data_IF_774837501139
#
_entry.id   IF_774837501139
#
_cell.length_a   1.000
_cell.length_b   1.000
_cell.length_c   1.000
_cell.angle_alpha   90.00
_cell.angle_beta   90.00
_cell.angle_gamma   90.00
#
_symmetry.space_group_name_H-M   'P 1'
#
loop_
_entity.id
_entity.type
_entity.pdbx_description
1 polymer ?
#
# COMPACT_ATOMS: atom_id res chain seq x y z
N UNK A 1 -4.15 32.28 21.07
CA UNK A 1 -2.82 32.23 20.61
C UNK A 1 -2.03 31.40 21.04
N UNK A 2 -1.93 31.48 22.51
CA UNK A 2 -0.77 30.33 23.06
C UNK A 2 -1.33 29.02 23.50
N UNK A 3 -2.29 28.48 23.66
CA UNK A 3 -2.99 27.69 23.69
C UNK A 3 -2.85 26.73 22.43
N UNK A 4 -3.20 27.20 21.67
CA UNK A 4 -3.18 26.46 20.14
C UNK A 4 -1.47 26.29 19.81
N UNK A 5 -0.94 27.60 19.61
CA UNK A 5 0.69 26.73 19.47
C UNK A 5 0.85 26.01 20.80
N UNK A 6 0.76 25.42 21.76
CA UNK A 6 1.10 24.43 22.78
C UNK A 6 0.46 23.42 22.05
N UNK A 7 -0.75 22.84 21.67
CA UNK A 7 -1.22 21.87 20.82
C UNK A 7 -0.39 21.88 19.45
N UNK A 8 -0.32 22.46 18.78
CA UNK A 8 0.71 22.28 17.74
C UNK A 8 2.40 21.82 17.84
N UNK A 9 2.81 22.14 18.93
CA UNK A 9 4.25 21.82 19.74
C UNK A 9 4.21 20.11 19.67
N UNK A 10 2.71 19.81 20.14
CA UNK A 10 2.56 18.46 20.62
C UNK A 10 2.24 17.50 19.68
N UNK A 11 1.41 18.35 18.86
CA UNK A 11 1.68 17.31 17.42
C UNK A 11 2.55 17.14 16.22
N UNK A 12 3.46 18.16 16.73
CA UNK A 12 4.65 17.81 15.57
C UNK A 12 5.36 17.05 16.55
N UNK A 13 5.54 17.43 18.12
CA UNK A 13 6.51 15.98 18.57
C UNK A 13 5.91 14.91 18.60
N UNK A 14 4.38 14.67 18.58
CA UNK A 14 4.27 13.14 17.80
C UNK A 14 4.08 12.50 16.70
N UNK A 15 4.03 13.71 15.82
CA UNK A 15 4.50 13.38 14.45
C UNK A 15 5.97 12.96 14.72
N UNK A 16 7.02 14.04 15.18
CA UNK A 16 8.00 13.30 14.92
C UNK A 16 8.57 12.03 15.35
N UNK A 17 7.94 11.33 16.47
CA UNK A 17 8.05 10.33 17.37
C UNK A 17 7.88 9.22 16.19
N UNK A 18 6.31 9.64 15.66
CA UNK A 18 5.92 8.49 14.52
C UNK A 18 7.00 8.53 13.22
N UNK A 19 7.88 9.23 12.72
CA UNK A 19 8.43 9.54 11.72
C UNK A 19 9.69 8.75 12.49
N UNK A 20 10.38 8.78 13.25
CA UNK A 20 11.77 8.18 13.80
C UNK A 20 11.03 7.15 13.99
N UNK A 21 9.95 6.28 14.71
CA UNK A 21 9.61 4.50 14.74
C UNK A 21 9.48 4.49 12.97
N UNK A 22 9.12 5.27 12.08
CA UNK A 22 8.97 4.78 10.75
C UNK A 22 10.34 4.45 10.33
N UNK A 23 11.66 5.16 10.81
CA UNK A 23 12.96 5.19 10.44
C UNK A 23 13.89 4.58 11.20
N UNK A 24 13.01 3.27 12.14
CA UNK A 24 13.89 2.31 13.00
C UNK A 24 14.17 1.01 12.35
N UNK A 25 14.82 1.30 10.52
CA UNK A 25 15.19 0.04 9.69
C UNK A 25 16.29 -0.99 10.63
N UNK A 26 16.86 -0.91 11.01
CA UNK A 26 18.18 -1.75 11.55
C UNK A 26 17.48 -2.29 12.77
N UNK A 27 16.72 -1.96 13.60
CA UNK A 27 15.79 -3.24 14.36
C UNK A 27 14.94 -3.99 14.20
N UNK A 28 14.26 -3.54 12.63
CA UNK A 28 14.06 -4.24 11.46
C UNK A 28 14.26 -5.66 10.55
N UNK A 29 15.44 -4.98 10.46
CA UNK A 29 17.03 -5.76 10.07
C UNK A 29 17.26 -7.08 10.82
N UNK A 30 17.42 -6.81 12.20
CA UNK A 30 18.15 -7.52 13.11
C UNK A 30 16.65 -8.33 13.10
N UNK A 31 15.46 -7.97 13.71
CA UNK A 31 14.44 -9.13 13.70
C UNK A 31 14.48 -9.95 12.06
N UNK A 32 14.25 -9.69 10.91
CA UNK A 32 14.24 -10.55 9.92
C UNK A 32 15.64 -11.35 10.06
N UNK A 33 16.77 -10.94 10.19
CA UNK A 33 17.72 -11.49 9.89
C UNK A 33 17.65 -12.98 11.19
N UNK A 34 17.23 -12.42 12.38
CA UNK A 34 17.30 -13.03 13.46
C UNK A 34 16.17 -14.57 13.73
N UNK A 35 15.04 -14.49 12.34
CA UNK A 35 14.10 -15.69 12.37
C UNK A 35 14.09 -16.11 11.11
N UNK A 36 14.73 -17.28 11.08
CA UNK A 36 14.90 -17.74 9.55
C UNK A 36 12.99 -17.56 8.84
N UNK A 37 12.39 -18.16 9.78
CA UNK A 37 10.83 -17.90 9.23
C UNK A 37 10.21 -16.36 8.65
N UNK A 38 10.43 -15.17 9.20
CA UNK A 38 10.51 -14.07 8.84
C UNK A 38 11.60 -13.85 8.29
N UNK A 39 13.29 -13.80 7.86
CA UNK A 39 13.71 -13.88 6.69
C UNK A 39 13.09 -14.42 4.96
N UNK A 40 12.76 -16.05 5.23
CA UNK A 40 12.16 -16.30 4.27
C UNK A 40 11.10 -15.91 3.68
N UNK A 41 9.94 -15.63 4.77
CA UNK A 41 8.70 -14.50 3.86
C UNK A 41 8.94 -13.38 2.92
N UNK A 42 9.82 -12.50 3.67
CA UNK A 42 10.42 -11.41 3.31
C UNK A 42 11.00 -11.40 1.90
N UNK A 43 12.60 -12.52 1.86
CA UNK A 43 12.43 -12.93 0.71
C UNK A 43 11.46 -13.30 -0.67
N UNK A 44 10.85 -14.07 -0.05
CA UNK A 44 9.08 -14.53 -1.02
C UNK A 44 9.13 -13.24 -1.70
N UNK A 45 9.06 -12.15 -0.65
CA UNK A 45 7.90 -10.98 -0.90
C UNK A 45 8.80 -10.02 -1.92
N UNK A 46 10.43 -9.99 -1.45
CA UNK A 46 11.46 -9.16 -2.44
C UNK A 46 11.40 -9.98 -3.94
N UNK A 47 11.19 -11.64 -3.88
CA UNK A 47 11.71 -11.95 -5.26
C UNK A 47 9.75 -11.69 -6.10
N UNK A 48 9.59 -11.70 -5.21
CA UNK A 48 7.80 -12.02 -5.70
C UNK A 48 7.43 -10.53 -6.81
N UNK A 49 7.72 -9.07 -5.51
CA UNK A 49 7.89 -7.84 -5.93
C UNK A 49 8.44 -7.10 -6.61
N UNK A 50 9.92 -7.35 -6.42
CA UNK A 50 10.79 -6.94 -6.78
C UNK A 50 11.38 -7.96 -8.53
N UNK A 51 11.59 -8.78 -8.07
CA UNK A 51 12.28 -9.21 -9.67
C UNK A 51 11.06 -9.97 -10.66
N UNK A 52 9.93 -10.93 -10.19
CA UNK A 52 8.17 -10.95 -11.16
C UNK A 52 7.84 -9.90 -11.17
N UNK A 53 7.39 -8.79 -10.25
CA UNK A 53 6.30 -7.90 -10.73
C UNK A 53 6.99 -6.68 -11.61
N UNK A 54 7.94 -6.37 -10.80
CA UNK A 54 8.15 -5.12 -10.92
C UNK A 54 9.40 -5.20 -12.19
N UNK A 55 10.00 -6.36 -12.59
CA UNK A 55 11.11 -6.80 -13.50
C UNK A 55 10.21 -7.09 -14.59
N UNK A 56 8.68 -7.49 -14.71
CA UNK A 56 7.77 -8.18 -16.11
C UNK A 56 7.32 -6.25 -16.24
N UNK A 57 7.62 -5.26 -15.40
CA UNK A 57 7.25 -4.06 -15.56
C UNK A 57 7.71 -3.61 -16.38
N UNK A 58 9.58 -3.83 -15.90
CA UNK A 58 10.44 -3.61 -16.84
C UNK A 58 11.07 -4.06 -17.91
N UNK A 59 10.58 -5.43 -17.73
CA UNK A 59 10.84 -6.23 -18.97
C UNK A 59 9.86 -5.55 -20.31
N UNK A 60 8.81 -5.39 -20.02
CA UNK A 60 7.77 -5.29 -21.16
C UNK A 60 7.98 -3.76 -21.31
N UNK A 61 8.33 -2.70 -20.94
CA UNK A 61 8.19 -1.38 -21.02
C UNK A 61 9.91 -1.15 -21.90
N UNK A 62 10.60 -1.63 -21.00
CA UNK A 62 11.89 -1.38 -22.02
C UNK A 62 12.84 -2.73 -23.57
N UNK A 63 11.76 -3.74 -23.33
CA UNK A 63 12.16 -5.15 -24.11
C UNK A 63 11.31 -5.18 -24.84
N UNK A 64 9.75 -6.14 -24.59
CA UNK A 64 8.98 -6.02 -25.22
C UNK A 64 8.11 -4.97 -26.22
N UNK A 65 8.13 -4.07 -25.76
CA UNK A 65 7.18 -2.71 -26.10
C UNK A 65 8.23 -2.58 -27.54
N UNK A 66 9.70 -1.86 -26.95
CA UNK A 66 10.10 -1.40 -28.43
C UNK A 66 10.28 -2.44 -29.72
N UNK A 67 10.71 -3.95 -28.92
CA UNK A 67 10.81 -5.28 -30.25
C UNK A 67 9.26 -5.22 -30.70
N UNK A 68 7.88 -4.94 -30.04
CA UNK A 68 6.51 -5.00 -30.58
C UNK A 68 6.69 -4.03 -31.70
N UNK A 69 6.98 -2.66 -31.97
CA UNK A 69 6.73 -1.65 -32.47
C UNK A 69 7.89 -1.46 -33.53
N UNK A 70 8.95 -2.44 -33.10
CA UNK A 70 10.04 -2.62 -34.66
C UNK A 70 9.53 -3.48 -35.51
N UNK A 71 9.27 -5.10 -35.21
CA UNK A 71 8.32 -5.94 -35.99
C UNK A 71 6.91 -5.50 -36.39
N UNK A 72 6.20 -5.11 -35.83
CA UNK A 72 5.04 -4.68 -36.44
C UNK A 72 5.05 -3.88 -37.38
N UNK A 73 5.98 -2.55 -36.95
CA UNK A 73 6.41 -1.28 -37.88
C UNK A 73 6.96 -2.33 -39.22
N UNK A 74 7.85 -3.07 -38.97
CA UNK A 74 8.29 -3.89 -40.38
C UNK A 74 7.22 -4.93 -41.16
N UNK A 75 6.96 -5.26 -40.33
CA UNK A 75 5.67 -5.92 -40.85
C UNK A 75 4.26 -5.67 -41.87
N UNK A 76 3.90 -4.28 -41.59
CA UNK A 76 3.08 -3.29 -42.18
C UNK A 76 4.06 -2.58 -43.20
N UNK A 77 5.23 -2.33 -43.13
CA UNK A 77 5.99 -1.87 -44.21
C UNK A 77 6.24 -2.44 -45.10
N UNK A 78 6.50 -3.75 -44.95
CA UNK A 78 6.78 -4.75 -45.91
C UNK A 78 4.89 -5.33 -46.84
N UNK A 79 4.30 -5.10 -46.45
CA UNK A 79 2.93 -5.23 -47.45
C UNK A 79 2.43 -4.23 -47.91
N UNK A 80 3.20 -2.89 -47.97
CA UNK A 80 2.61 -1.72 -48.59
C UNK A 80 3.78 -1.08 -49.52
N UNK A 81 5.16 -2.24 -49.10
CA UNK A 81 5.93 -1.47 -50.18
C UNK A 81 6.05 -2.36 -51.52
N UNK A 82 6.27 -1.65 -52.32
CA UNK A 82 6.28 -2.11 -53.77
C UNK A 82 6.37 -0.80 -54.62
N UNK A 83 7.64 0.04 -54.11
CA UNK A 83 7.60 0.92 -55.10
C UNK A 83 8.79 0.52 -56.08
N UNK A 84 8.56 0.87 -57.14
CA UNK A 84 10.14 0.73 -58.34
C UNK A 84 11.11 1.20 -58.61
N UNK A 85 10.84 2.93 -57.46
CA UNK A 85 11.86 4.21 -57.76
C UNK A 85 12.21 3.93 -56.17
N UNK A 86 13.70 3.85 -56.11
CA UNK A 86 14.49 3.59 -54.53
C UNK A 86 14.75 4.66 -54.02
N UNK A 87 13.70 5.77 -53.56
CA UNK A 87 13.83 6.97 -52.77
C UNK A 87 13.25 6.24 -51.31
N UNK A 88 13.88 6.30 -50.57
CA UNK A 88 13.47 6.58 -49.11
C UNK A 88 13.28 7.27 -48.23
N UNK A 89 11.64 7.58 -48.39
CA UNK A 89 10.79 8.86 -47.74
C UNK A 89 10.47 8.73 -46.62
N UNK A 90 10.72 9.40 -45.59
CA UNK A 90 9.91 9.09 -44.11
C UNK A 90 8.40 8.72 -43.90
N UNK A 91 8.51 7.40 -44.07
CA UNK A 91 7.05 7.01 -44.01
C UNK A 91 6.01 7.13 -43.36
N UNK A 92 5.20 8.69 -43.30
CA UNK A 92 4.11 8.70 -42.09
C UNK A 92 2.75 7.50 -42.31
N UNK A 93 2.85 6.99 -41.06
CA UNK A 93 1.91 5.66 -40.93
C UNK A 93 0.52 6.71 -40.76
N UNK A 94 -0.64 6.54 -41.01
CA UNK A 94 -2.32 6.34 -40.65
C UNK A 94 -2.16 6.73 -39.28
N UNK A 95 -2.21 8.27 -38.84
CA UNK A 95 -2.17 8.29 -37.14
C UNK A 95 -3.61 7.61 -36.60
N UNK A 96 -4.54 6.50 -37.11
CA UNK A 96 -5.64 5.80 -36.71
C UNK A 96 -5.41 4.26 -36.09
N UNK A 97 -4.33 4.14 -37.56
CA UNK A 97 -4.00 2.31 -37.39
C UNK A 97 -2.93 1.86 -36.43
N UNK A 98 -2.31 3.28 -36.17
CA UNK A 98 -0.97 3.19 -35.34
C UNK A 98 -1.46 3.15 -33.81
N UNK A 99 -2.23 4.16 -33.77
CA UNK A 99 -2.99 4.32 -32.00
C UNK A 99 -3.98 2.92 -31.95
N UNK A 100 -4.78 2.74 -32.78
CA UNK A 100 -5.55 1.15 -32.84
C UNK A 100 -4.37 0.36 -32.33
N UNK A 101 -3.57 0.23 -32.95
CA UNK A 101 -2.67 -1.24 -32.63
C UNK A 101 -1.65 -0.78 -31.07
N UNK A 102 -1.40 -0.03 -30.92
CA UNK A 102 -1.07 0.92 -29.52
C UNK A 102 -2.07 0.79 -28.16
N UNK A 103 -3.08 0.96 -28.80
CA UNK A 103 -4.18 0.65 -27.83
C UNK A 103 -4.57 -1.25 -27.61
N UNK A 104 -4.48 -1.78 -28.99
CA UNK A 104 -4.53 -2.93 -28.46
C UNK A 104 -3.51 -3.54 -27.66
N UNK A 105 -2.17 -3.52 -28.34
CA UNK A 105 -0.88 -3.82 -27.42
C UNK A 105 -0.78 -3.50 -25.77
N UNK A 106 -1.29 -2.19 -25.39
CA UNK A 106 -1.71 -1.76 -24.08
C UNK A 106 -2.63 -2.58 -23.29
N UNK A 107 -4.17 -2.62 -23.87
CA UNK A 107 -5.37 -3.70 -23.29
C UNK A 107 -4.63 -4.98 -23.10
N UNK A 108 -3.68 -5.32 -24.24
CA UNK A 108 -3.74 -6.84 -24.00
C UNK A 108 -2.54 -7.13 -22.89
N UNK A 109 -1.24 -5.97 -22.62
CA UNK A 109 -0.36 -5.99 -21.63
C UNK A 109 -1.11 -5.62 -20.72
N UNK A 110 -2.20 -4.77 -20.20
CA UNK A 110 -2.68 -4.40 -18.74
C UNK A 110 -3.27 -5.76 -18.29
N UNK A 111 -4.24 -5.79 -19.47
CA UNK A 111 -5.27 -7.33 -19.17
C UNK A 111 -4.85 -8.75 -19.22
N UNK A 112 -3.40 -9.46 -19.60
CA UNK A 112 -3.36 -10.38 -19.48
C UNK A 112 -2.23 -10.87 -18.85
N UNK A 113 -1.31 -9.55 -18.19
CA UNK A 113 0.18 -9.70 -18.06
C UNK A 113 -0.15 -8.91 -16.31
N UNK A 114 -0.70 -7.60 -17.15
CA UNK A 114 0.02 -7.04 -15.48
C UNK A 114 -0.86 -7.14 -14.08
N UNK A 115 -2.47 -6.63 -14.69
CA UNK A 115 -3.18 -7.06 -13.87
C UNK A 115 -3.01 -8.38 -13.31
N UNK A 116 -2.72 -9.68 -13.56
CA UNK A 116 -3.19 -10.84 -13.27
C UNK A 116 -1.41 -11.13 -12.46
N UNK A 117 -0.81 -11.08 -12.69
CA UNK A 117 0.43 -10.92 -11.63
C UNK A 117 0.43 -9.70 -10.58
N UNK A 118 -0.14 -8.56 -10.73
CA UNK A 118 -0.91 -7.93 -9.78
C UNK A 118 -1.46 -8.55 -8.72
N UNK A 119 -2.51 -9.14 -8.89
CA UNK A 119 -3.63 -9.72 -8.21
C UNK A 119 -2.99 -10.89 -7.65
N UNK A 120 -1.67 -11.78 -7.89
CA UNK A 120 -1.55 -12.87 -7.71
C UNK A 120 -0.50 -12.27 -6.62
N UNK A 121 0.05 -11.22 -6.56
CA UNK A 121 1.35 -10.57 -5.69
C UNK A 121 0.46 -10.37 -4.60
N UNK A 122 -0.59 -9.69 -5.12
CA UNK A 122 -1.75 -9.12 -3.68
C UNK A 122 -2.16 -10.08 -2.96
N UNK A 123 -2.73 -11.38 -3.56
CA UNK A 123 -3.23 -12.48 -2.67
C UNK A 123 -1.75 -13.26 -2.00
N UNK A 124 -1.01 -13.28 -2.24
CA UNK A 124 0.55 -14.04 -2.05
C UNK A 124 1.29 -13.34 -0.85
N UNK A 125 1.31 -11.74 -1.30
CA UNK A 125 1.80 -10.99 -0.38
C UNK A 125 1.09 -10.66 1.27
N UNK A 126 -0.40 -10.73 1.02
CA UNK A 126 -1.52 -10.54 2.50
C UNK A 126 -1.36 -12.04 2.99
N UNK A 127 -0.90 -13.48 2.19
CA UNK A 127 -0.96 -14.48 3.40
C UNK A 127 0.76 -14.38 4.27
N UNK A 128 2.01 -13.44 3.32
CA UNK A 128 3.10 -13.79 3.85
C UNK A 128 3.14 -12.73 4.85
N UNK A 129 2.87 -11.39 4.70
CA UNK A 129 2.64 -10.58 5.36
C UNK A 129 2.06 -10.55 7.32
N UNK A 130 1.05 -11.91 6.88
CA UNK A 130 0.69 -11.89 8.39
C UNK A 130 1.27 -13.19 8.57
N UNK A 131 2.16 -13.92 8.33
CA UNK A 131 3.02 -14.67 8.66
C UNK A 131 4.03 -14.55 9.33
N UNK A 132 4.58 -12.71 8.51
CA UNK A 132 5.89 -11.62 9.51
C UNK A 132 5.02 -11.67 10.55
N UNK A 133 3.83 -10.21 10.82
CA UNK A 133 3.41 -10.23 11.44
C UNK A 133 3.38 -10.81 12.80
N UNK A 134 2.94 -12.23 12.42
CA UNK A 134 2.18 -13.12 13.87
C UNK A 134 3.81 -13.26 14.22
N UNK A 135 4.56 -13.95 13.91
CA UNK A 135 5.91 -14.29 14.32
C UNK A 135 6.81 -13.35 14.80
N UNK A 136 6.49 -11.81 14.30
CA UNK A 136 7.31 -10.64 14.94
C UNK A 136 6.52 -10.31 16.34
N UNK A 137 5.52 -10.60 15.98
CA UNK A 137 4.51 -10.12 17.41
C UNK A 137 4.70 -11.44 18.68
N UNK A 138 4.94 -12.20 18.34
CA UNK A 138 5.35 -13.53 19.06
C UNK A 138 6.69 -13.32 19.61
N UNK A 139 7.82 -12.20 18.80
CA UNK A 139 8.98 -12.21 19.33
C UNK A 139 9.00 -10.78 20.69
N UNK A 140 8.39 -10.12 19.81
CA UNK A 140 7.82 -8.72 21.00
C UNK A 140 7.17 -8.80 22.30
N UNK A 141 5.96 -9.49 21.89
CA UNK A 141 4.28 -9.18 22.75
C UNK A 141 4.37 -10.50 23.62
N UNK A 142 4.87 -11.94 22.57
CA UNK A 142 4.18 -13.46 22.99
C UNK A 142 2.76 -13.15 22.19
N UNK A 143 2.26 -14.81 22.40
CA UNK A 143 1.48 -15.25 21.42
C UNK A 143 0.43 -14.38 20.97
N UNK A 144 -0.05 -13.94 20.13
CA UNK A 144 -1.18 -13.71 19.44
C UNK A 144 -2.72 -14.42 19.85
N UNK A 145 -3.31 -13.29 20.38
CA UNK A 145 -4.88 -13.82 20.98
C UNK A 145 -5.60 -14.17 20.17
N UNK A 146 -5.76 -13.73 18.56
CA UNK A 146 -6.77 -13.86 17.44
C UNK A 146 -5.64 -14.13 16.24
N UNK A 147 -5.17 -15.34 16.18
CA UNK A 147 -3.90 -15.33 14.99
C UNK A 147 -5.03 -16.74 14.00
N UNK A 148 -5.98 -16.80 14.00
CA UNK A 148 -6.91 -17.68 13.17
C UNK A 148 -7.50 -16.70 11.95
N UNK A 149 -7.16 -16.70 10.96
CA UNK A 149 -7.45 -16.46 9.25
C UNK A 149 -9.06 -17.10 9.85
N UNK A 150 -10.13 -16.10 9.34
CA UNK A 150 -11.02 -17.06 8.91
C UNK A 150 -11.31 -15.98 7.77
N UNK A 151 -12.02 -16.60 6.90
CA UNK A 151 -12.51 -16.09 5.63
C UNK A 151 -13.00 -14.94 5.43
N UNK A 152 -13.98 -14.18 6.11
CA UNK A 152 -14.24 -13.09 6.08
C UNK A 152 -13.21 -11.68 6.50
N UNK A 153 -11.96 -12.33 6.73
CA UNK A 153 -10.78 -11.07 7.08
C UNK A 153 -10.19 -11.08 5.73
N UNK A 154 -10.26 -11.75 4.40
CA UNK A 154 -10.28 -11.53 3.19
C UNK A 154 -10.78 -10.70 2.53
N UNK A 155 -11.92 -10.86 2.58
CA UNK A 155 -12.70 -9.63 2.23
C UNK A 155 -12.93 -8.71 2.73
N UNK A 156 -12.60 -8.38 4.34
CA UNK A 156 -12.22 -7.33 4.91
C UNK A 156 -10.70 -6.60 4.30
N UNK A 157 -9.97 -7.62 4.04
CA UNK A 157 -9.09 -6.60 3.52
C UNK A 157 -9.05 -6.38 1.81
N UNK A 158 -9.99 -7.12 0.86
CA UNK A 158 -10.46 -6.42 -0.18
C UNK A 158 -11.23 -5.11 -0.04
N UNK A 159 -11.99 -4.91 1.00
CA UNK A 159 -13.37 -3.89 1.48
C UNK A 159 -11.67 -2.96 1.62
N UNK A 160 -10.86 -3.29 2.01
CA UNK A 160 -9.71 -1.96 2.98
C UNK A 160 -8.96 -1.84 1.81
N UNK A 161 -8.65 -2.35 0.99
CA UNK A 161 -8.24 -1.90 -0.47
C UNK A 161 -8.55 -1.34 -1.56
N UNK A 162 -10.58 -1.69 -1.45
CA UNK A 162 -10.89 -0.71 -1.95
C UNK A 162 -11.67 0.63 -1.35
N UNK A 163 -11.76 0.81 0.00
CA UNK A 163 -11.38 1.99 1.21
C UNK A 163 -10.02 2.48 0.72
N UNK A 164 -8.70 2.05 0.41
CA UNK A 164 -7.68 2.78 -0.15
C UNK A 164 -7.86 3.16 -1.57
N UNK A 165 -8.10 2.68 -2.30
CA UNK A 165 -8.24 2.76 -3.61
C UNK A 165 -9.64 4.24 -4.15
N UNK A 166 -10.25 4.64 -2.79
CA UNK A 166 -11.26 5.47 -2.76
C UNK A 166 -10.67 6.58 -1.94
N UNK A 167 -9.78 6.50 -1.08
CA UNK A 167 -8.76 7.34 -0.43
C UNK A 167 -7.53 8.10 -0.76
N UNK A 168 -7.16 7.96 -1.86
CA UNK A 168 -6.45 8.53 -3.16
C UNK A 168 -5.63 9.53 -2.57
N UNK A 169 -5.80 9.80 -0.84
CA UNK A 169 -4.44 10.97 -0.75
C UNK A 169 -3.62 11.10 0.80
N UNK A 170 -4.29 9.74 1.66
CA UNK A 170 -3.78 10.16 3.47
C UNK A 170 -2.78 8.90 3.51
N UNK A 171 -1.69 10.12 3.94
CA UNK A 171 -0.67 9.33 5.04
C UNK A 171 -1.00 8.06 5.88
N UNK A 172 -1.89 8.50 6.45
CA UNK A 172 -2.78 8.03 7.73
C UNK A 172 -3.07 6.43 7.31
N UNK A 173 -3.42 6.30 5.82
CA UNK A 173 -3.69 4.44 5.40
C UNK A 173 -2.24 3.97 5.61
N UNK A 174 -1.62 4.47 5.24
CA UNK A 174 0.10 3.24 5.48
C UNK A 174 0.18 2.88 6.83
N UNK A 175 0.30 3.68 7.37
CA UNK A 175 0.32 3.64 9.32
C UNK A 175 -0.43 2.90 9.31
N UNK A 176 -1.88 3.08 9.15
CA UNK A 176 -3.09 1.74 9.81
C UNK A 176 -3.00 0.42 8.74
N UNK A 177 -2.71 0.31 7.96
CA UNK A 177 -2.82 -0.61 7.38
C UNK A 177 -1.86 -1.54 7.70
N UNK A 178 -0.22 -1.44 8.16
CA UNK A 178 1.23 -1.91 9.03
C UNK A 178 0.40 -2.12 10.45
N UNK A 179 -0.20 -1.62 11.08
CA UNK A 179 -0.47 -1.32 12.64
C UNK A 179 -1.83 -2.18 12.64
N UNK A 180 -2.41 -2.42 11.89
CA UNK A 180 -4.04 -3.25 11.57
C UNK A 180 -2.99 -4.73 12.19
N UNK A 181 -2.19 -5.02 11.93
CA UNK A 181 -1.24 -7.04 11.91
C UNK A 181 -1.06 -6.40 13.21
N UNK A 182 -0.94 -5.87 14.05
CA UNK A 182 -0.73 -5.46 15.65
C UNK A 182 -1.25 -5.49 16.23
N UNK A 183 -2.88 -4.58 15.94
CA UNK A 183 -4.09 -4.90 16.45
C UNK A 183 -4.80 -5.97 16.73
N UNK A 184 -4.97 -6.87 14.88
CA UNK A 184 -5.36 -8.06 14.98
C UNK A 184 -4.39 -9.05 15.98
N UNK A 185 -3.10 -8.72 15.98
CA UNK A 185 -2.64 -10.11 16.91
C UNK A 185 -2.46 -9.43 18.58
N UNK A 186 -3.33 -8.15 19.06
CA UNK A 186 -3.76 -8.15 20.28
C UNK A 186 -5.02 -8.32 20.25
N UNK A 187 -6.11 -8.73 19.47
CA UNK A 187 -7.86 -9.10 19.42
C UNK A 187 -8.26 -8.42 19.62
N UNK A 188 -7.91 -6.62 18.90
CA UNK A 188 -8.68 -5.38 18.34
C UNK A 188 -9.54 -6.03 17.75
N UNK A 189 -11.03 -4.92 18.60
CA UNK A 189 -12.01 -4.35 17.64
C UNK A 189 -11.78 -3.10 16.50
N UNK A 190 -12.38 -3.58 15.40
CA UNK A 190 -12.53 -2.75 14.79
C UNK A 190 -12.86 -0.99 15.52
N UNK A 191 -13.79 -0.89 16.37
CA UNK A 191 -14.18 0.38 16.92
C UNK A 191 -13.01 0.59 18.04
N UNK A 192 -12.31 -0.26 18.57
CA UNK A 192 -10.57 -0.06 19.26
C UNK A 192 -10.12 0.75 18.12
N UNK A 193 -9.61 0.28 17.17
CA UNK A 193 -8.44 0.21 16.02
C UNK A 193 -8.71 1.92 15.77
N UNK A 194 -10.13 2.26 15.56
CA UNK A 194 -10.53 3.37 14.85
C UNK A 194 -10.91 4.38 15.79
N UNK A 195 -10.52 4.54 16.85
CA UNK A 195 -10.54 5.43 18.43
C UNK A 195 -9.19 5.55 18.67
N UNK A 196 -8.26 4.30 18.47
CA UNK A 196 -6.99 4.33 19.00
C UNK A 196 -6.30 5.22 18.13
N UNK A 197 -6.45 5.11 16.63
CA UNK A 197 -5.93 5.98 15.46
C UNK A 197 -6.72 7.48 15.57
N UNK A 198 -7.85 7.55 15.31
CA UNK A 198 -8.22 8.63 16.05
C UNK A 198 -7.37 9.45 17.02
N UNK A 199 -7.32 9.07 18.26
CA UNK A 199 -6.59 10.01 19.29
C UNK A 199 -5.23 10.64 19.06
N UNK A 200 -4.28 9.54 17.91
CA UNK A 200 -2.91 8.99 18.15
C UNK A 200 -2.61 9.79 16.70
N UNK A 201 -3.87 10.34 15.76
CA UNK A 201 -3.51 10.41 14.08
C UNK A 201 -2.53 11.15 13.92
N UNK A 202 -1.76 12.15 14.65
CA UNK A 202 -0.61 13.03 14.18
C UNK A 202 1.00 12.00 14.66
N UNK A 203 1.06 11.07 15.38
CA UNK A 203 2.29 10.25 15.22
C UNK A 203 1.97 9.62 13.94
N UNK A 204 0.68 8.90 13.91
CA UNK A 204 0.53 8.15 12.78
C UNK A 204 0.37 8.98 11.27
N UNK A 205 0.88 10.23 11.32
CA UNK A 205 0.88 10.87 10.39
C UNK A 205 2.28 10.78 10.13
N UNK A 206 2.75 10.77 10.60
CA UNK A 206 4.24 10.54 10.69
C UNK A 206 4.62 9.58 10.65
N UNK A 207 4.43 8.40 10.86
CA UNK A 207 5.02 7.37 10.56
C UNK A 207 4.47 6.83 9.24
N UNK A 208 3.55 7.43 8.66
CA UNK A 208 3.25 6.66 7.19
C UNK A 208 4.01 8.06 6.48
N UNK A 209 4.49 9.11 6.44
CA UNK A 209 4.83 10.49 5.79
C UNK A 209 6.01 9.58 4.95
N UNK A 210 6.64 8.92 5.67
CA UNK A 210 7.81 8.71 5.15
C UNK A 210 7.35 7.72 3.97
N UNK A 211 6.78 6.60 3.79
CA UNK A 211 6.17 5.41 3.21
C UNK A 211 5.45 6.38 2.22
N UNK A 212 4.75 7.14 2.10
CA UNK A 212 3.64 8.29 1.33
C UNK A 212 4.80 9.00 0.37
N UNK A 213 6.02 9.44 0.72
CA UNK A 213 7.27 9.73 0.49
C UNK A 213 7.59 9.13 -0.77
N UNK A 214 8.30 7.88 -0.46
CA UNK A 214 8.33 6.67 -1.31
C UNK A 214 8.03 6.59 -2.59
N UNK A 215 6.62 6.52 -2.42
CA UNK A 215 5.94 6.41 -3.13
C UNK A 215 4.96 7.24 -4.06
N UNK A 216 5.29 8.61 -3.97
CA UNK A 216 4.04 9.88 -4.17
C UNK A 216 4.67 9.89 -5.85
N UNK A 217 5.75 9.84 -6.29
CA UNK A 217 6.68 10.14 -7.03
C UNK A 217 6.76 9.12 -8.31
N UNK A 218 5.95 7.82 -7.51
CA UNK A 218 5.99 6.49 -8.73
C UNK A 218 4.48 6.33 -9.14
N UNK A 219 4.79 5.58 -10.41
CA UNK A 219 3.69 5.43 -11.19
C UNK A 219 2.67 4.70 -10.09
N UNK A 220 1.78 4.54 -10.53
CA UNK A 220 0.95 3.68 -9.54
C UNK A 220 0.74 2.23 -9.12
N UNK A 221 1.25 1.38 -10.88
CA UNK A 221 1.74 0.24 -10.69
C UNK A 221 3.30 -0.51 -10.42
N UNK A 222 3.98 0.60 -10.21
CA UNK A 222 5.85 0.47 -9.80
C UNK A 222 5.48 0.90 -8.28
N UNK A 223 4.94 1.98 -7.75
CA UNK A 223 4.47 2.38 -6.32
C UNK A 223 3.92 1.04 -5.54
N UNK A 224 2.70 0.41 -6.20
CA UNK A 224 1.98 -0.85 -5.64
C UNK A 224 3.26 -1.86 -5.05
N UNK A 225 4.46 -2.22 -6.38
CA UNK A 225 5.25 -2.79 -6.32
C UNK A 225 6.36 -2.77 -5.04
N UNK A 226 7.10 -1.19 -4.98
CA UNK A 226 7.67 -0.38 -4.52
C UNK A 226 6.89 -0.80 -2.94
N UNK A 227 5.73 -0.32 -2.43
CA UNK A 227 4.50 -0.75 -1.56
C UNK A 227 4.90 -2.13 -1.03
N UNK A 228 4.84 -3.30 -1.63
CA UNK A 228 4.84 -4.65 -1.50
C UNK A 228 6.21 -4.90 -1.04
N UNK A 229 7.29 -4.27 -1.49
CA UNK A 229 8.88 -4.60 -1.53
C UNK A 229 9.17 -4.31 0.64
N UNK A 230 8.81 -3.21 0.63
CA UNK A 230 8.64 -2.55 2.05
C UNK A 230 8.25 -2.42 3.00
N UNK A 231 6.61 -2.91 2.63
CA UNK A 231 5.65 -3.92 3.81
C UNK A 231 6.10 -4.23 4.36
N UNK A 232 6.66 -5.58 4.54
CA UNK A 232 7.42 -6.99 5.41
C UNK A 232 8.19 -6.12 6.47
N UNK A 233 9.09 -5.15 6.32
CA UNK A 233 9.80 -4.02 7.13
C UNK A 233 9.17 -3.80 8.29
N UNK A 234 7.90 -2.82 7.43
CA UNK A 234 7.48 -2.06 8.16
C UNK A 234 6.02 -2.31 9.21
N UNK A 235 5.77 -3.71 8.35
CA UNK A 235 4.85 -4.39 9.58
C UNK A 235 5.38 -4.54 10.96
N UNK A 236 7.38 -4.99 10.99
CA UNK A 236 7.91 -5.30 12.06
C UNK A 236 7.93 -4.31 13.05
N UNK A 237 8.36 -2.86 12.24
CA UNK A 237 8.45 -1.64 13.07
C UNK A 237 7.37 -1.43 13.43
N UNK A 238 6.48 -1.43 12.89
CA UNK A 238 4.60 -1.05 13.69
C UNK A 238 4.52 -2.03 14.75
N UNK A 239 4.56 -3.31 14.44
CA UNK A 239 4.47 -4.61 15.90
C UNK A 239 5.17 -3.82 17.11
N UNK A 240 6.57 -3.22 17.03
CA UNK A 240 7.37 -3.05 17.68
C UNK A 240 7.51 -1.39 18.12
N UNK A 241 6.64 -0.81 17.34
CA UNK A 241 6.53 0.40 17.88
C UNK A 241 5.76 1.17 19.04
N UNK A 242 5.53 2.15 19.35
CA UNK A 242 4.74 2.80 20.96
C UNK A 242 4.43 3.84 20.52
N UNK A 243 3.08 3.74 19.79
CA UNK A 243 2.48 5.38 19.15
C UNK A 243 2.06 6.43 20.39
N UNK A 244 2.42 7.73 20.92
CA UNK A 244 2.16 8.43 20.71
C UNK A 244 0.80 9.62 20.87
N UNK A 245 -0.11 9.87 21.53
CA UNK A 245 0.62 10.12 23.09
C UNK A 245 0.23 8.34 23.84
N UNK A 246 0.70 8.88 25.37
CA UNK A 246 0.97 7.10 26.24
C UNK A 246 -0.26 7.47 26.95
N UNK A 247 -0.45 8.41 27.79
CA UNK A 247 -1.87 8.82 28.44
C UNK A 247 -2.89 9.96 27.95
N UNK A 248 -3.84 9.99 28.29
CA UNK A 248 -4.80 11.04 27.86
C UNK A 248 -4.44 12.62 28.49
N UNK A 249 -4.12 13.19 27.49
CA UNK A 249 -3.48 14.56 27.53
C UNK A 249 -4.65 15.31 26.54
N UNK A 250 -6.16 15.01 26.58
CA UNK A 250 -7.15 15.55 25.84
C UNK A 250 -7.33 16.94 26.22
N UNK A 251 -7.11 17.20 27.57
CA UNK A 251 -7.46 18.48 28.27
C UNK A 251 -5.63 19.46 27.69
N UNK A 252 -5.13 19.07 27.57
CA UNK A 252 -3.76 20.01 26.75
C UNK A 252 -4.22 20.34 25.12
N UNK A 253 -5.16 20.05 24.60
CA UNK A 253 -5.61 20.32 23.47
C UNK A 253 -6.27 21.33 22.93
N UNK A 254 -6.24 22.35 22.40
CA UNK A 254 -7.28 23.29 22.03
C UNK A 254 -8.67 23.31 21.03
N UNK A 255 -9.47 23.88 21.56
CA UNK A 255 -11.15 23.73 20.39
C UNK A 255 -10.27 23.70 18.98
N UNK A 256 -9.17 24.11 18.53
CA UNK A 256 -9.20 24.64 17.36
C UNK A 256 -8.86 23.44 16.38
N UNK A 257 -7.72 22.51 17.15
CA UNK A 257 -6.94 21.03 16.95
C UNK A 257 -7.37 20.28 17.79
N UNK A 258 -8.39 19.40 17.35
CA UNK A 258 -9.18 18.60 17.96
C UNK A 258 -8.02 17.29 18.83
N UNK A 259 -8.51 16.89 19.73
CA UNK A 259 -7.10 15.42 20.11
C UNK A 259 -7.40 14.60 19.61
N UNK A 260 -9.03 13.95 19.44
CA UNK A 260 -9.09 13.25 18.43
C UNK A 260 -9.99 13.77 17.00
N UNK A 261 -9.12 13.52 15.67
CA UNK A 261 -9.61 13.37 14.03
C UNK A 261 -10.56 12.30 14.13
N UNK A 262 -11.82 12.90 13.37
CA UNK A 262 -12.40 12.21 13.16
C UNK A 262 -12.89 11.95 11.80
N UNK A 263 -11.98 11.21 11.70
CA UNK A 263 -11.10 10.36 9.77
C UNK A 263 -12.36 9.93 9.95
N UNK A 264 -12.89 8.57 10.44
CA UNK A 264 -13.79 7.70 10.07
C UNK A 264 -15.28 8.27 10.47
N UNK A 265 -15.49 9.18 10.53
CA UNK A 265 -16.65 9.59 11.21
C UNK A 265 -17.96 9.48 10.38
N UNK A 266 -17.41 9.70 8.67
CA UNK A 266 -18.55 9.38 7.38
C UNK A 266 -18.73 8.02 7.38
N UNK A 267 -17.49 7.41 7.50
CA UNK A 267 -17.48 5.59 6.91
C UNK A 267 -18.68 5.37 8.18
N UNK A 268 -17.93 5.46 9.58
CA UNK A 268 -18.72 5.00 10.66
C UNK A 268 -20.23 5.25 10.86
N UNK A 269 -20.77 6.85 10.33
CA UNK A 269 -22.05 6.91 10.00
C UNK A 269 -22.89 6.37 8.80
N UNK A 270 -22.05 6.26 7.94
CA UNK A 270 -23.26 5.58 7.11
C UNK A 270 -23.01 3.87 7.36
N UNK A 271 -22.48 3.04 7.74
CA UNK A 271 -22.46 1.51 8.21
C UNK A 271 -23.33 1.62 9.43
N UNK A 272 -23.57 2.58 10.82
CA UNK A 272 -24.35 2.49 11.29
C UNK A 272 -25.95 2.56 11.11
N UNK A 273 -26.37 3.56 9.91
CA UNK A 273 -27.01 3.57 8.55
C UNK A 273 -27.78 2.09 8.06
N UNK A 274 -26.69 1.70 7.50
CA UNK A 274 -26.72 0.23 6.65
C UNK A 274 -27.24 -0.59 8.12
N UNK A 275 -26.44 -1.12 9.14
CA UNK A 275 -26.82 -1.64 10.02
C UNK A 275 -27.93 -1.20 10.51
N UNK A 276 -28.60 -0.16 11.03
CA UNK A 276 -30.26 0.60 10.95
C UNK A 276 -31.17 -0.27 10.09
N UNK A 277 -30.78 0.08 9.24
CA UNK A 277 -31.88 -0.65 8.08
C UNK A 277 -32.21 -2.41 7.98
N UNK A 278 -30.83 -3.04 8.30
CA UNK A 278 -31.08 -4.35 8.57
C UNK A 278 -31.50 -4.89 9.54
N UNK A 279 -31.19 -4.63 10.46
CA UNK A 279 -31.84 -4.78 11.77
C UNK A 279 -33.34 -4.70 12.02
N UNK A 280 -33.80 -4.04 11.04
CA UNK A 280 -35.45 -3.20 11.32
C UNK A 280 -35.77 -4.37 9.88
N UNK A 281 -35.24 -4.69 9.21
CA UNK A 281 -36.08 -6.06 8.37
C UNK A 281 -35.96 -7.24 8.86
N UNK A 282 -35.58 -7.65 10.44
CA UNK A 282 -35.50 -8.57 10.38
C UNK A 282 -36.70 -8.63 11.81
#
# INVERSE_FOLDING_TARGET
>A
MESFTETLKLCLEYFWCGFKDAFAWPSGLITIYGSQTIKNRTLKCFVLNGVIFLGSIFFFNHITLPTLHFFLGKSFFALNYRDNNGDVSDIQYSPLITKILDTIVALTYQLLWVYPIFVLSFVLNAIWYQEIADKAFRMYHGPPINSRRTYPSILNVMAGEIYRALLFMNYLIVATLVFEYKWINQGWSLEQRIGYFEERWSYFAGFGFLFTVITFFVDQFLSAGVFALFFPLYIIMAINAHPMPRNDESARFSSLMPYRLPVFWVANKLNNRIIGRLSLKR
#
